data_IF_671235834145
#
_entry.id   IF_671235834145
#
_cell.length_a   1.000
_cell.length_b   1.000
_cell.length_c   1.000
_cell.angle_alpha   90.00
_cell.angle_beta   90.00
_cell.angle_gamma   90.00
#
_symmetry.space_group_name_H-M   'P 1'
#
loop_
_entity.id
_entity.type
_entity.pdbx_description
1 polymer ?
#
# COMPACT_ATOMS: atom_id res chain seq x y z
N UNK A 1 0.62 -31.18 -15.35
CA UNK A 1 2.21 -30.61 -15.20
C UNK A 1 1.72 -29.01 -14.81
N UNK A 2 0.52 -28.50 -15.65
CA UNK A 2 0.69 -26.74 -15.16
C UNK A 2 -0.31 -26.14 -14.47
N UNK A 3 -1.19 -27.10 -13.66
CA UNK A 3 -1.93 -26.46 -12.15
C UNK A 3 -0.70 -26.71 -11.48
N UNK A 4 0.02 -27.66 -10.95
CA UNK A 4 0.51 -27.95 -10.39
C UNK A 4 1.84 -27.09 -9.61
N UNK A 5 2.17 -26.58 -10.82
CA UNK A 5 2.95 -25.47 -10.99
C UNK A 5 2.60 -24.00 -10.92
N UNK A 6 1.52 -23.83 -11.38
CA UNK A 6 0.60 -22.83 -10.76
C UNK A 6 0.39 -22.65 -9.29
N UNK A 7 -0.57 -23.95 -9.10
CA UNK A 7 -0.95 -23.92 -7.45
C UNK A 7 0.68 -23.78 -6.24
N UNK A 8 1.58 -24.56 -6.86
CA UNK A 8 2.53 -24.71 -6.01
C UNK A 8 2.86 -23.02 -6.05
N UNK A 9 2.71 -22.42 -6.85
CA UNK A 9 4.23 -21.22 -6.82
C UNK A 9 2.99 -20.28 -5.87
N UNK A 10 1.66 -20.44 -6.53
CA UNK A 10 0.73 -19.70 -5.23
C UNK A 10 0.51 -19.98 -3.78
N UNK A 11 1.21 -21.27 -3.63
CA UNK A 11 1.11 -21.74 -2.48
C UNK A 11 2.79 -21.19 -1.52
N UNK A 12 3.43 -21.08 -2.10
CA UNK A 12 5.12 -20.80 -1.70
C UNK A 12 4.77 -19.05 -1.72
N UNK A 13 4.36 -18.70 -2.70
CA UNK A 13 4.28 -17.02 -2.35
C UNK A 13 3.33 -17.24 -1.45
N UNK A 14 2.24 -17.56 -0.65
CA UNK A 14 1.63 -17.27 0.43
C UNK A 14 2.15 -18.11 1.73
N UNK A 15 3.18 -19.38 1.91
CA UNK A 15 3.87 -19.42 2.86
C UNK A 15 4.93 -18.15 3.19
N UNK A 16 5.68 -17.91 2.26
CA UNK A 16 6.53 -16.52 2.14
C UNK A 16 6.12 -15.20 2.93
N UNK A 17 4.78 -14.93 2.61
CA UNK A 17 3.50 -13.62 2.95
C UNK A 17 3.43 -13.76 4.50
N UNK A 18 2.99 -14.96 4.74
CA UNK A 18 2.72 -15.29 6.37
C UNK A 18 3.67 -15.69 7.47
N UNK A 19 4.68 -16.35 6.63
CA UNK A 19 6.00 -16.34 7.15
C UNK A 19 6.90 -14.63 8.09
N UNK A 20 6.58 -14.11 6.66
CA UNK A 20 7.14 -12.46 7.06
C UNK A 20 6.29 -12.11 7.97
N UNK A 21 4.56 -12.03 7.92
CA UNK A 21 3.46 -11.29 8.36
C UNK A 21 3.50 -12.52 10.15
N UNK A 22 4.25 -13.39 9.89
CA UNK A 22 4.42 -13.63 11.92
C UNK A 22 5.41 -13.32 12.36
N UNK A 23 6.78 -13.22 11.80
CA UNK A 23 7.56 -12.81 12.12
C UNK A 23 7.37 -10.99 12.46
N UNK A 24 6.41 -10.49 12.03
CA UNK A 24 6.60 -9.18 12.28
C UNK A 24 6.04 -8.46 13.29
N UNK A 25 4.55 -9.45 13.22
CA UNK A 25 3.98 -9.82 14.65
C UNK A 25 4.26 -10.39 15.80
N UNK A 26 4.87 -10.76 15.57
CA UNK A 26 6.31 -11.37 16.85
C UNK A 26 6.91 -9.87 17.06
N UNK A 27 7.15 -8.86 16.84
CA UNK A 27 7.78 -7.69 17.09
C UNK A 27 7.21 -6.42 17.47
N UNK A 28 5.56 -7.05 17.03
CA UNK A 28 4.48 -5.89 17.46
C UNK A 28 4.55 -5.85 18.86
N UNK A 29 5.42 -5.09 19.82
CA UNK A 29 5.25 -4.91 21.03
C UNK A 29 3.78 -4.23 21.91
N UNK A 30 3.20 -3.45 21.06
CA UNK A 30 2.27 -2.08 21.72
C UNK A 30 1.62 -1.94 20.80
N UNK A 31 0.65 -0.99 21.05
CA UNK A 31 -0.43 -0.15 20.10
C UNK A 31 0.17 0.90 19.05
N UNK A 32 1.51 1.24 19.38
CA UNK A 32 1.61 2.46 18.99
C UNK A 32 2.63 1.88 17.54
N UNK A 33 3.37 0.90 18.04
CA UNK A 33 4.19 -0.49 16.76
C UNK A 33 2.93 -0.63 15.96
N UNK A 34 1.93 -1.11 16.18
CA UNK A 34 0.85 -1.55 14.99
C UNK A 34 0.30 -0.46 14.11
N UNK A 35 0.20 0.80 15.09
CA UNK A 35 -0.65 1.55 14.85
C UNK A 35 0.44 2.74 13.64
N UNK A 36 1.22 3.05 13.85
CA UNK A 36 2.54 3.95 13.35
C UNK A 36 3.77 3.43 13.18
N UNK A 37 3.47 2.30 13.36
CA UNK A 37 5.32 1.62 13.20
C UNK A 37 6.46 1.79 14.28
N UNK A 38 5.95 2.45 15.10
CA UNK A 38 7.20 3.23 16.20
C UNK A 38 7.41 4.96 15.25
N UNK A 39 6.68 5.01 14.45
CA UNK A 39 7.70 6.25 13.52
C UNK A 39 8.67 6.24 13.04
N UNK A 40 8.96 5.04 12.73
CA UNK A 40 10.63 4.46 12.86
C UNK A 40 10.49 4.31 11.05
N UNK A 41 9.32 4.41 10.36
CA UNK A 41 9.55 4.56 9.07
C UNK A 41 10.31 5.54 7.81
N UNK A 42 11.01 4.75 7.46
CA UNK A 42 11.46 6.05 6.16
C UNK A 42 10.71 6.67 5.23
N UNK A 43 10.73 7.40 4.40
CA UNK A 43 10.42 8.18 3.47
C UNK A 43 9.93 7.19 2.00
N UNK A 44 10.45 6.02 1.81
CA UNK A 44 10.15 5.25 0.77
C UNK A 44 9.68 4.05 1.36
N UNK A 45 9.71 3.95 2.40
CA UNK A 45 9.27 2.59 2.82
C UNK A 45 7.48 3.24 2.73
N UNK A 46 7.46 4.15 3.14
CA UNK A 46 6.07 4.83 3.86
C UNK A 46 5.37 4.88 1.89
N UNK A 47 6.15 5.41 1.11
CA UNK A 47 6.08 5.49 -0.27
C UNK A 47 5.72 4.26 -0.89
N UNK A 48 6.60 3.41 -0.58
CA UNK A 48 6.06 2.02 -1.20
C UNK A 48 4.91 1.31 -0.56
N UNK A 49 4.80 1.64 0.20
CA UNK A 49 3.36 1.16 1.36
C UNK A 49 2.21 1.36 0.58
N UNK A 50 2.37 2.67 0.39
CA UNK A 50 1.13 3.95 -0.24
C UNK A 50 0.67 3.07 -1.85
N UNK A 51 2.01 2.88 -2.37
CA UNK A 51 1.89 2.38 -3.96
C UNK A 51 1.58 1.44 -4.06
N UNK A 52 1.91 0.35 -2.48
CA UNK A 52 1.48 -1.03 -3.15
C UNK A 52 -0.10 -1.61 -2.73
N UNK A 53 -0.69 -0.30 -1.71
CA UNK A 53 -1.64 -0.09 -1.24
C UNK A 53 -2.88 0.02 -2.15
N UNK A 54 -2.37 0.85 -3.29
CA UNK A 54 -3.75 1.43 -3.78
C UNK A 54 -3.35 1.41 -5.31
N UNK A 55 -2.06 1.09 -5.75
CA UNK A 55 -1.65 0.43 -7.38
C UNK A 55 -2.22 -0.59 -7.95
N UNK A 56 -2.10 -1.52 -7.12
CA UNK A 56 -2.87 -2.76 -7.56
C UNK A 56 -4.36 -2.87 -6.96
N UNK A 57 -5.03 -2.03 -6.47
CA UNK A 57 -6.38 -2.63 -6.74
C UNK A 57 -6.97 -1.77 -7.67
N UNK A 58 -6.09 -0.32 -7.91
CA UNK A 58 -6.72 0.33 -9.09
C UNK A 58 -6.59 -0.32 -10.54
N UNK A 59 -5.68 -0.57 -10.44
CA UNK A 59 -4.85 -0.47 -11.87
C UNK A 59 -5.60 -2.13 -12.53
N UNK A 60 -5.64 -3.22 -11.55
CA UNK A 60 -5.79 -4.66 -12.23
C UNK A 60 -7.63 -4.37 -12.35
N UNK A 61 -8.42 -3.54 -11.27
CA UNK A 61 -9.99 -3.69 -10.99
C UNK A 61 -10.45 -2.76 -12.10
N UNK A 62 -9.87 -1.49 -12.31
CA UNK A 62 -10.87 -0.40 -12.46
C UNK A 62 -9.74 -0.29 -13.73
N UNK A 63 -8.13 0.61 -13.67
CA UNK A 63 -7.97 1.30 -14.91
C UNK A 63 -8.06 0.57 -16.15
N UNK A 64 -7.51 -1.15 -16.11
CA UNK A 64 -7.59 -2.04 -17.57
C UNK A 64 -8.82 -2.30 -17.51
N UNK A 65 -10.03 -2.19 -16.79
CA UNK A 65 -11.04 -2.58 -17.88
C UNK A 65 -12.02 -0.95 -18.05
N UNK A 66 -11.25 0.00 -17.74
CA UNK A 66 -11.74 1.54 -18.17
C UNK A 66 -10.69 1.81 -19.18
N UNK A 67 -9.74 1.59 -19.45
CA UNK A 67 -8.89 1.13 -20.62
C UNK A 67 -9.45 0.71 -22.08
N UNK A 68 -9.82 -1.10 -21.49
CA UNK A 68 -9.81 -1.56 -22.66
C UNK A 68 -11.23 -1.23 -22.99
N UNK A 69 -12.50 -0.75 -22.39
CA UNK A 69 -13.87 -0.35 -22.25
C UNK A 69 -13.54 1.39 -23.10
N UNK A 70 -13.41 2.40 -22.73
CA UNK A 70 -12.93 3.45 -23.07
C UNK A 70 -12.16 4.00 -23.76
N UNK A 71 -11.01 3.42 -23.90
CA UNK A 71 -9.48 3.97 -24.82
C UNK A 71 -8.90 5.00 -24.12
N UNK A 72 -8.84 6.10 -25.11
CA UNK A 72 -8.11 7.00 -23.97
C UNK A 72 -8.75 7.78 -22.69
N UNK A 73 -10.00 7.58 -22.82
CA UNK A 73 -10.22 7.95 -21.52
C UNK A 73 -9.96 7.34 -20.29
N UNK A 74 -9.35 5.99 -20.37
CA UNK A 74 -9.02 5.54 -18.92
C UNK A 74 -7.43 6.04 -18.52
N UNK A 75 -6.63 6.57 -19.34
CA UNK A 75 -5.44 7.90 -19.66
C UNK A 75 -6.02 8.85 -18.42
N UNK A 76 -6.68 9.07 -18.31
CA UNK A 76 -7.37 9.69 -16.64
C UNK A 76 -6.98 9.07 -15.77
N UNK A 77 -6.79 8.00 -15.58
CA UNK A 77 -5.61 7.52 -14.23
C UNK A 77 -4.43 8.39 -14.12
N UNK A 78 -3.38 9.04 -15.13
CA UNK A 78 -2.37 9.13 -15.10
C UNK A 78 -2.68 10.54 -13.91
N UNK A 79 -3.64 11.62 -14.71
CA UNK A 79 -3.76 12.98 -14.37
C UNK A 79 -4.12 12.78 -12.70
N UNK A 80 -4.97 11.85 -12.33
CA UNK A 80 -6.01 11.06 -10.64
C UNK A 80 -4.37 10.63 -10.25
N UNK A 81 -3.77 10.04 -10.46
CA UNK A 81 -2.42 9.52 -9.77
C UNK A 81 -1.26 10.53 -9.30
N UNK A 82 -1.27 11.52 -9.97
CA UNK A 82 -0.51 12.50 -10.16
C UNK A 82 -1.06 13.82 -8.93
N UNK A 83 -2.43 13.88 -9.41
CA UNK A 83 -2.39 14.52 -8.43
C UNK A 83 -2.60 14.10 -6.86
N UNK A 84 -3.24 13.21 -7.18
CA UNK A 84 -3.06 12.26 -5.33
C UNK A 84 -1.72 12.46 -4.90
N UNK A 85 -0.70 12.05 -5.10
CA UNK A 85 0.31 12.15 -4.80
C UNK A 85 0.73 13.69 -4.77
N UNK A 86 0.92 14.63 -5.44
CA UNK A 86 1.31 16.05 -5.00
C UNK A 86 0.09 16.22 -3.72
N UNK A 87 -1.32 16.15 -3.71
CA UNK A 87 -2.23 16.39 -2.67
C UNK A 87 -1.43 15.67 -1.20
N UNK A 88 -1.03 14.44 -1.21
CA UNK A 88 -0.54 13.84 -0.24
C UNK A 88 0.76 14.57 -0.28
N UNK A 89 1.32 14.54 -0.65
CA UNK A 89 3.06 15.27 -0.52
C UNK A 89 2.57 16.91 0.08
N UNK A 90 1.40 17.63 -0.16
CA UNK A 90 0.94 18.65 0.64
C UNK A 90 0.48 18.52 2.06
N UNK A 91 -0.24 17.39 2.31
CA UNK A 91 -1.01 17.35 3.49
C UNK A 91 0.36 16.29 4.28
N UNK A 92 1.14 15.95 3.82
CA UNK A 92 1.63 14.51 4.73
C UNK A 92 2.05 15.10 5.64
N UNK A 93 2.90 16.43 5.86
CA UNK A 93 3.82 16.90 6.86
C UNK A 93 2.67 17.26 8.07
N UNK A 94 1.62 18.13 7.40
CA UNK A 94 0.53 18.73 8.29
C UNK A 94 -0.04 17.92 9.42
N UNK A 95 -0.15 16.39 8.40
CA UNK A 95 -0.93 15.00 8.98
C UNK A 95 -0.15 14.85 9.72
N UNK A 96 1.37 14.61 10.03
CA UNK A 96 2.46 13.72 10.63
C UNK A 96 2.43 14.38 11.87
N UNK A 97 2.59 16.10 11.45
CA UNK A 97 3.29 17.03 12.96
C UNK A 97 2.05 16.81 13.89
N UNK A 98 0.46 17.20 13.09
CA UNK A 98 -0.60 16.77 13.96
C UNK A 98 -0.90 15.74 14.79
N UNK A 99 -0.74 14.43 14.15
CA UNK A 99 -0.92 13.00 14.61
C UNK A 99 -0.05 13.02 15.99
N UNK A 100 1.49 13.44 16.10
CA UNK A 100 2.25 13.13 16.85
C UNK A 100 2.26 14.20 17.74
N UNK A 101 1.67 15.00 17.60
CA UNK A 101 1.21 16.11 18.96
C UNK A 101 0.45 15.78 19.77
N UNK A 102 -0.99 15.38 19.03
CA UNK A 102 -2.04 14.76 19.89
C UNK A 102 -2.11 13.28 20.11
N UNK A 103 -1.07 12.36 20.34
CA UNK A 103 -1.09 11.28 20.02
C UNK A 103 -1.92 10.64 19.51
N UNK A 104 -2.11 10.92 18.50
CA UNK A 104 -3.08 9.96 17.23
C UNK A 104 -2.58 8.92 16.50
N UNK A 105 -2.84 7.68 16.50
CA UNK A 105 -2.61 6.67 16.25
C UNK A 105 -3.81 5.54 14.59
N UNK A 106 -4.69 6.13 15.00
CA UNK A 106 -5.59 5.84 13.81
C UNK A 106 -5.98 7.31 13.42
N UNK A 107 -6.46 7.21 12.26
CA UNK A 107 -7.82 8.24 11.72
C UNK A 107 -9.06 8.48 12.82
#
# INVERSE_FOLDING_TARGET
MNLVITFGMMAVFFVIVIGILYVAKLRDANFSEYAVGGRSFGPFYVAMSFLNTWWPGTTFIAFAGLAAGSGVIGFYALLYSLLTVILMYLMAKKVWVWGARNDLRTQ
#
